data_IF_714400611324
#
_entry.id   IF_714400611324
#
_cell.length_a   1.000
_cell.length_b   1.000
_cell.length_c   1.000
_cell.angle_alpha   90.00
_cell.angle_beta   90.00
_cell.angle_gamma   90.00
#
_symmetry.space_group_name_H-M   'P 1'
#
loop_
_entity.id
_entity.type
_entity.pdbx_description
1 polymer ?
#
# COMPACT_ATOMS: atom_id res chain seq x y z
N UNK A 1 -24.53 16.07 5.24
CA UNK A 1 -23.85 15.46 6.05
C UNK A 1 -22.68 14.33 5.76
N UNK A 2 -21.69 14.73 6.17
CA UNK A 2 -20.53 13.72 5.01
C UNK A 2 -20.08 12.22 6.51
N UNK A 3 -20.57 11.98 5.97
CA UNK A 3 -20.70 9.99 7.02
C UNK A 3 -19.35 10.08 7.22
N UNK A 4 -18.36 10.14 8.26
CA UNK A 4 -17.28 9.67 8.51
C UNK A 4 -17.63 8.10 8.76
N UNK A 5 -16.84 7.50 7.73
CA UNK A 5 -17.39 5.90 7.75
C UNK A 5 -15.95 5.49 8.66
N UNK A 6 -16.19 5.47 10.23
CA UNK A 6 -15.53 4.77 11.44
C UNK A 6 -14.75 3.28 10.51
N UNK A 7 -15.20 2.53 9.54
CA UNK A 7 -14.47 1.11 9.54
C UNK A 7 -13.35 1.19 7.88
N UNK A 8 -13.20 2.64 7.42
CA UNK A 8 -12.22 2.60 6.53
C UNK A 8 -10.77 2.27 7.32
N UNK A 9 -10.02 1.88 7.25
CA UNK A 9 -8.78 1.86 7.11
C UNK A 9 -7.35 1.77 6.24
N UNK A 10 -6.52 2.57 6.71
CA UNK A 10 -5.69 2.77 5.53
C UNK A 10 -4.43 2.17 6.29
N UNK A 11 -3.25 1.35 5.80
CA UNK A 11 -2.12 0.97 5.97
C UNK A 11 -1.44 1.11 4.67
N UNK A 12 -0.01 0.79 4.82
CA UNK A 12 1.14 0.97 4.00
C UNK A 12 1.73 -0.11 3.71
N UNK A 13 2.36 -0.56 3.37
CA UNK A 13 3.20 -2.14 3.10
C UNK A 13 4.49 -1.89 2.09
N UNK A 14 5.74 -2.25 1.91
CA UNK A 14 6.40 -2.36 1.41
C UNK A 14 7.16 -3.73 0.89
N UNK A 15 7.17 -4.33 -0.20
CA UNK A 15 7.39 -5.73 -0.29
C UNK A 15 8.36 -5.48 -1.98
N UNK A 16 9.08 -5.00 -2.47
CA UNK A 16 9.40 -5.25 -3.31
C UNK A 16 8.56 -4.78 -5.03
N UNK A 17 8.21 -5.03 -5.67
CA UNK A 17 8.04 -4.06 -7.43
C UNK A 17 6.01 -3.98 -6.72
N UNK A 18 5.92 -2.99 -6.19
CA UNK A 18 4.66 -2.05 -6.31
C UNK A 18 3.40 -2.71 -7.12
N UNK A 19 3.59 -2.96 -8.47
CA UNK A 19 3.06 -3.44 -9.09
C UNK A 19 2.29 -4.60 -8.94
N UNK A 20 3.25 -5.32 -8.33
CA UNK A 20 3.13 -6.51 -8.22
C UNK A 20 2.08 -6.90 -6.76
N UNK A 21 2.66 -6.08 -6.10
CA UNK A 21 1.44 -5.95 -4.69
C UNK A 21 0.39 -5.16 -5.30
N UNK A 22 -0.13 -4.02 -6.04
CA UNK A 22 -1.56 -3.56 -6.18
C UNK A 22 -2.28 -4.28 -7.12
N UNK A 23 -1.30 -5.02 -7.66
CA UNK A 23 -2.41 -6.06 -8.88
C UNK A 23 -3.34 -7.33 -7.51
N UNK A 24 -2.26 -7.85 -6.65
CA UNK A 24 -2.47 -8.42 -5.61
C UNK A 24 -4.25 -8.25 -5.11
N UNK A 25 -3.74 -7.42 -3.83
CA UNK A 25 -4.53 -6.28 -3.43
C UNK A 25 -5.76 -5.46 -3.98
N UNK A 26 -5.83 -5.12 -5.22
CA UNK A 26 -6.88 -4.59 -5.90
C UNK A 26 -8.47 -5.54 -5.99
N UNK A 27 -7.90 -6.61 -6.29
CA UNK A 27 -8.81 -7.89 -6.59
C UNK A 27 -9.20 -7.79 -5.10
N UNK A 28 -8.78 -8.11 -4.08
CA UNK A 28 -9.50 -7.96 -2.46
C UNK A 28 -10.83 -8.06 -2.56
N UNK A 29 -11.73 -8.08 -2.03
CA UNK A 29 -12.86 -8.12 -1.60
C UNK A 29 -12.61 -7.53 0.22
N UNK A 30 -13.33 -6.15 -0.22
CA UNK A 30 -13.00 -5.37 1.18
C UNK A 30 -12.19 -4.15 1.03
N UNK A 31 -11.13 -4.51 -0.07
CA UNK A 31 -10.36 -3.24 -0.61
C UNK A 31 -10.90 -2.33 -1.24
N UNK A 32 -10.82 -1.41 -0.71
CA UNK A 32 -11.57 0.11 -1.81
C UNK A 32 -10.96 0.72 -2.29
N UNK A 33 -9.12 0.94 -2.33
CA UNK A 33 -8.49 1.73 -3.33
C UNK A 33 -7.16 0.92 -2.98
N UNK A 34 -6.23 1.28 -4.01
CA UNK A 34 -4.82 0.59 -3.79
C UNK A 34 -3.86 1.55 -4.44
N UNK A 35 -3.12 2.45 -4.16
CA UNK A 35 -2.31 3.61 -4.68
C UNK A 35 -0.68 3.30 -4.32
N UNK A 36 0.15 2.67 -5.60
CA UNK A 36 1.14 2.57 -5.81
C UNK A 36 2.27 3.83 -5.33
N UNK A 37 2.86 3.69 -4.67
CA UNK A 37 4.33 5.42 -4.19
C UNK A 37 5.57 4.74 -3.65
N UNK A 38 5.90 5.71 -2.87
CA UNK A 38 7.63 5.55 -2.32
C UNK A 38 7.38 6.00 -1.17
N UNK A 39 7.93 5.63 0.12
CA UNK A 39 7.98 5.88 1.47
C UNK A 39 9.12 5.04 1.88
N UNK A 40 9.58 5.89 2.83
CA UNK A 40 10.65 5.69 3.99
C UNK A 40 12.23 6.31 3.58
N UNK A 41 12.17 7.36 2.94
CA UNK A 41 13.43 7.68 1.78
C UNK A 41 13.56 9.33 2.86
N UNK A 42 14.25 9.47 1.96
CA UNK A 42 14.59 10.96 2.66
C UNK A 42 14.42 12.40 1.69
N UNK A 43 14.45 11.90 0.76
CA UNK A 43 13.93 13.20 -0.26
C UNK A 43 12.30 13.35 -0.50
N UNK A 44 12.16 14.51 -0.63
CA UNK A 44 10.71 15.29 -0.42
C UNK A 44 9.52 15.14 -2.07
N UNK A 45 8.97 14.65 -2.34
CA UNK A 45 8.19 14.48 -3.38
C UNK A 45 9.52 13.91 -4.73
N UNK A 46 9.81 12.38 -4.25
CA UNK A 46 10.76 12.08 -5.57
C UNK A 46 9.48 12.18 -6.67
N UNK A 47 10.27 11.57 -7.66
CA UNK A 47 10.25 10.97 -8.93
C UNK A 47 10.39 9.70 -9.14
N UNK A 48 9.48 8.95 -10.15
CA UNK A 48 10.03 7.42 -10.36
C UNK A 48 11.89 7.12 -10.84
N UNK A 49 12.70 8.69 -11.53
CA UNK A 49 13.97 8.29 -12.24
C UNK A 49 14.95 8.27 -10.92
N UNK A 50 14.02 9.40 -10.09
CA UNK A 50 15.13 9.57 -9.09
C UNK A 50 15.31 8.05 -7.82
N UNK A 51 13.74 7.75 -7.50
CA UNK A 51 13.59 6.60 -6.51
C UNK A 51 14.57 5.18 -7.58
N UNK A 52 14.68 4.98 -8.84
CA UNK A 52 15.31 4.25 -9.44
C UNK A 52 16.92 4.03 -9.29
N UNK A 53 17.02 5.42 -8.84
CA UNK A 53 18.65 6.18 -8.82
C UNK A 53 19.64 5.57 -7.39
N UNK A 54 18.06 5.20 -6.79
CA UNK A 54 18.79 4.27 -5.29
C UNK A 54 19.65 5.62 -4.30
N UNK A 55 19.29 6.42 -4.56
CA UNK A 55 20.11 7.36 -3.37
C UNK A 55 18.78 8.08 -2.76
N UNK A 56 17.32 8.15 -3.01
CA UNK A 56 16.77 8.92 -2.25
C UNK A 56 16.19 8.11 -0.74
N UNK A 57 16.75 6.79 -0.67
CA UNK A 57 16.32 5.99 0.76
C UNK A 57 15.06 5.20 0.59
N UNK A 58 14.04 5.46 -0.44
CA UNK A 58 12.48 5.17 -0.24
C UNK A 58 12.53 3.84 -1.25
N UNK A 59 11.51 3.13 -0.66
CA UNK A 59 11.21 1.65 -0.44
C UNK A 59 9.97 2.27 -1.28
N UNK A 60 10.00 1.77 -2.78
CA UNK A 60 8.10 0.56 -3.28
C UNK A 60 7.50 0.26 -2.74
N UNK A 61 6.34 1.12 -2.19
CA UNK A 61 4.63 0.56 -1.52
C UNK A 61 3.63 1.07 -1.78
N UNK A 62 2.56 0.05 -1.71
CA UNK A 62 1.23 0.36 -1.72
C UNK A 62 0.42 1.03 -0.72
N UNK A 63 -0.34 1.74 -0.57
CA UNK A 63 -1.27 2.52 0.33
C UNK A 63 -2.87 1.52 -0.08
N UNK A 64 -3.29 0.65 0.71
CA UNK A 64 -3.95 0.26 0.73
C UNK A 64 -5.10 0.49 1.73
N UNK A 65 -6.18 1.04 1.31
CA UNK A 65 -7.66 1.71 2.13
C UNK A 65 -8.71 0.29 2.19
N UNK A 66 -9.02 -0.24 3.35
CA UNK A 66 -10.39 -1.32 3.15
C UNK A 66 -11.04 -0.84 4.50
N UNK A 67 -12.07 -2.09 3.90
CA UNK A 67 -13.52 -2.20 5.15
C UNK A 67 -12.67 -3.29 6.55
N UNK A 68 -12.77 -2.53 7.51
CA UNK A 68 -12.43 -3.18 8.87
C UNK A 68 -13.52 -4.71 9.06
N UNK A 69 -14.56 -4.46 8.43
CA UNK A 69 -15.81 -5.32 8.68
C UNK A 69 -15.96 -6.64 7.88
N UNK A 70 -14.77 -6.50 6.76
CA UNK A 70 -14.73 -7.65 5.51
C UNK A 70 -13.23 -8.19 5.39
N UNK A 71 -12.52 -7.20 5.85
CA UNK A 71 -11.27 -7.80 5.64
C UNK A 71 -10.20 -6.73 6.78
N UNK A 72 -9.29 -7.66 7.43
CA UNK A 72 -8.76 -6.67 8.90
C UNK A 72 -7.21 -6.85 8.37
N UNK A 73 -6.06 -5.92 9.16
CA UNK A 73 -5.03 -5.45 9.09
C UNK A 73 -4.39 -7.27 9.15
N UNK A 74 -4.84 -8.40 10.07
CA UNK A 74 -4.05 -9.30 9.64
C UNK A 74 -4.29 -10.23 8.34
N UNK A 75 -5.09 -10.27 8.11
CA UNK A 75 -5.24 -11.09 6.50
C UNK A 75 -4.82 -10.14 5.84
N UNK A 76 -4.43 -8.90 5.87
CA UNK A 76 -3.56 -8.09 4.72
C UNK A 76 -2.17 -8.41 4.73
N UNK A 77 -1.71 -9.08 6.12
CA UNK A 77 -0.29 -9.31 6.24
C UNK A 77 -0.48 -10.66 6.08
N UNK A 78 -0.72 -11.44 6.25
CA UNK A 78 -1.11 -12.72 5.75
C UNK A 78 -0.64 -13.31 4.49
N UNK A 79 -1.69 -12.42 3.54
CA UNK A 79 -1.10 -12.46 2.29
C UNK A 79 0.21 -12.09 1.68
N UNK A 80 1.01 -10.91 2.61
CA UNK A 80 1.60 -9.96 2.20
C UNK A 80 2.98 -10.87 2.31
N UNK A 81 3.03 -11.57 3.67
CA UNK A 81 3.72 -12.47 3.95
C UNK A 81 4.06 -14.46 2.78
N UNK A 82 2.92 -14.33 2.06
CA UNK A 82 2.61 -15.00 1.24
C UNK A 82 3.52 -15.04 -0.22
N UNK A 83 3.62 -13.93 -0.31
CA UNK A 83 3.54 -13.64 -1.58
C UNK A 83 5.13 -13.24 -1.99
N UNK A 84 5.85 -12.42 -1.18
CA UNK A 84 6.77 -12.01 -0.29
C UNK A 84 8.01 -12.60 0.74
#
# INVERSE_FOLDING_TARGET
MIKHNDRKHTTTLAGGCFWCLEAVYDELRGVSEVVSGYSGGTLVDPSYEEVCGGETGHAEVVQITFDTEIVNFKNLLEIFFTIH
#
